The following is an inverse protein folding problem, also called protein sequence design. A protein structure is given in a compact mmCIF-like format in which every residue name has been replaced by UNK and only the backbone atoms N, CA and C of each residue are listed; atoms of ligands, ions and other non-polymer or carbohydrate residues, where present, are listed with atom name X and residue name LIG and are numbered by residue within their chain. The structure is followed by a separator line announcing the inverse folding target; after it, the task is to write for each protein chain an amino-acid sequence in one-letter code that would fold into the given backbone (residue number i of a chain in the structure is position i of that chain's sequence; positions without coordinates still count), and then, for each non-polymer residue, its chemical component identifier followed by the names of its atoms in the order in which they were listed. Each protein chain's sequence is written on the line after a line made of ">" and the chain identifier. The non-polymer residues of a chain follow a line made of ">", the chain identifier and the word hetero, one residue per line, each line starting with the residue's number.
data_IF_549297636801
#
_entry.id   IF_549297636801
#
_cell.length_a   1.000
_cell.length_b   1.000
_cell.length_c   1.000
_cell.angle_alpha   90.00
_cell.angle_beta   90.00
_cell.angle_gamma   90.00
#
_symmetry.space_group_name_H-M   'P 1'
#
loop_
_entity.id
_entity.type
_entity.pdbx_description
1 polymer ?
#
# COMPACT_ATOMS: atom_id res chain seq x y z
N UNK A 1 38.56 37.88 -2.56
CA UNK A 1 37.49 37.02 -1.69
C UNK A 1 36.59 37.14 -1.63
N UNK A 2 35.87 38.53 -2.23
CA UNK A 2 34.23 38.54 -3.07
C UNK A 2 33.57 37.64 -3.07
N UNK A 3 33.61 35.97 -4.21
CA UNK A 3 33.23 35.04 -4.62
C UNK A 3 32.93 34.23 -3.38
N UNK A 4 33.53 34.28 -2.61
CA UNK A 4 33.13 33.03 -1.83
C UNK A 4 31.93 33.19 -0.87
N UNK A 5 31.93 34.18 -0.20
CA UNK A 5 30.93 35.30 0.84
C UNK A 5 29.47 34.70 -0.32
N UNK A 6 29.34 34.97 -1.87
CA UNK A 6 27.87 34.89 -2.59
C UNK A 6 27.68 33.58 -2.70
N UNK A 7 28.54 32.70 -2.47
CA UNK A 7 28.64 31.31 -2.84
C UNK A 7 27.77 30.96 -1.30
N UNK A 8 28.11 30.89 0.09
CA UNK A 8 27.58 30.63 0.88
C UNK A 8 26.26 31.00 1.30
N UNK A 9 26.25 32.16 0.74
CA UNK A 9 24.91 32.79 0.68
C UNK A 9 23.65 32.39 0.03
N UNK A 10 24.06 31.70 -0.96
CA UNK A 10 23.53 30.77 -2.06
C UNK A 10 23.12 29.38 -1.67
N UNK A 11 24.06 28.94 -0.99
CA UNK A 11 24.01 27.44 0.05
C UNK A 11 22.83 27.16 1.29
N UNK A 12 22.71 28.77 2.07
CA UNK A 12 21.90 28.63 3.18
C UNK A 12 20.66 29.46 2.83
N UNK A 13 20.05 29.48 1.40
CA UNK A 13 19.04 30.22 1.37
C UNK A 13 18.45 28.52 0.96
N UNK A 14 19.29 27.44 -0.04
CA UNK A 14 18.71 26.39 -0.17
C UNK A 14 18.50 25.36 0.82
N UNK A 15 18.71 25.59 2.23
CA UNK A 15 18.25 24.91 3.24
C UNK A 15 17.10 25.23 3.98
N UNK A 16 16.33 26.41 3.56
CA UNK A 16 15.13 26.87 4.10
C UNK A 16 13.81 26.13 2.97
N UNK A 17 13.81 25.48 3.83
CA UNK A 17 12.08 24.35 3.64
C UNK A 17 12.42 23.22 2.63
N UNK A 18 12.94 21.91 2.73
CA UNK A 18 12.54 20.85 3.24
C UNK A 18 11.23 20.22 3.79
N UNK A 19 10.29 20.70 3.40
CA UNK A 19 8.86 20.11 4.13
C UNK A 19 8.48 18.68 3.81
N UNK A 20 8.90 17.94 5.20
CA UNK A 20 8.29 16.27 5.24
C UNK A 20 7.10 16.40 4.98
N UNK A 21 6.78 16.35 3.62
CA UNK A 21 5.51 15.72 3.38
C UNK A 21 4.65 14.67 3.58
N UNK A 22 4.05 14.14 4.43
CA UNK A 22 3.84 12.39 4.65
C UNK A 22 2.36 12.46 4.24
N UNK A 23 2.65 11.99 3.15
CA UNK A 23 1.48 11.22 2.37
C UNK A 23 0.56 10.35 3.08
N UNK A 24 -0.77 10.38 3.44
CA UNK A 24 -1.85 9.39 4.35
C UNK A 24 -1.72 8.31 3.10
N UNK A 25 -0.65 7.61 2.46
CA UNK A 25 -0.59 6.22 1.89
C UNK A 25 -1.44 5.36 3.15
N UNK A 26 -2.47 4.49 2.19
CA UNK A 26 -2.94 2.96 2.68
C UNK A 26 -1.93 2.51 3.32
N UNK A 27 -2.43 1.95 4.66
CA UNK A 27 -1.37 0.60 5.05
C UNK A 27 -1.79 -0.68 4.93
N UNK A 28 -1.46 -1.63 4.17
CA UNK A 28 -1.91 -3.33 4.57
C UNK A 28 -1.99 -3.71 6.23
N UNK A 29 -2.60 -3.25 7.22
CA UNK A 29 -2.63 -3.29 8.44
C UNK A 29 -2.46 -4.94 8.95
N UNK A 30 -2.78 -5.99 7.87
CA UNK A 30 -2.77 -7.40 8.44
C UNK A 30 -3.11 -7.98 6.96
N UNK A 31 -2.73 -9.19 6.97
CA UNK A 31 -2.49 -10.41 6.02
C UNK A 31 -3.05 -12.19 6.79
N UNK A 32 -3.71 -12.75 6.44
CA UNK A 32 -4.42 -13.62 6.74
C UNK A 32 -4.86 -14.94 5.65
N UNK A 33 -4.16 -15.96 5.61
CA UNK A 33 -4.55 -16.94 4.67
C UNK A 33 -4.59 -17.60 5.64
N UNK A 34 -6.44 -18.13 5.05
CA UNK A 34 -7.36 -19.81 5.49
C UNK A 34 -7.56 -20.46 4.20
N UNK A 35 -7.22 -21.40 4.41
CA UNK A 35 -6.90 -22.91 3.79
C UNK A 35 -8.54 -24.07 4.09
N UNK A 36 -9.33 -23.71 3.18
CA UNK A 36 -10.48 -24.54 3.30
C UNK A 36 -10.15 -25.93 2.03
N UNK A 37 -11.41 -26.81 2.56
CA UNK A 37 -11.47 -28.30 1.55
C UNK A 37 -12.17 -27.70 -0.02
N UNK A 38 -12.67 -26.22 -0.05
CA UNK A 38 -12.94 -25.79 -1.37
C UNK A 38 -11.73 -25.02 -2.33
N UNK A 39 -10.98 -24.35 -1.34
CA UNK A 39 -9.97 -23.33 -2.10
C UNK A 39 -8.94 -22.73 -1.07
N UNK A 40 -8.25 -22.17 -1.46
CA UNK A 40 -7.48 -20.98 -0.77
C UNK A 40 -7.95 -19.66 -0.74
N UNK A 41 -8.36 -19.27 0.85
CA UNK A 41 -8.46 -17.81 0.72
C UNK A 41 -7.82 -16.85 1.03
N UNK A 42 -7.33 -15.71 0.73
CA UNK A 42 -6.38 -14.83 1.65
C UNK A 42 -7.51 -13.57 1.65
N UNK A 43 -7.61 -13.50 2.84
CA UNK A 43 -8.12 -12.46 4.18
C UNK A 43 -7.14 -10.77 4.37
N UNK A 44 -7.56 -10.10 3.80
CA UNK A 44 -6.51 -9.00 3.58
C UNK A 44 -6.95 -8.01 4.20
N UNK A 45 -6.98 -7.44 5.47
CA UNK A 45 -7.32 -6.82 6.17
C UNK A 45 -6.29 -4.93 6.07
N UNK A 46 -6.86 -3.83 5.62
CA UNK A 46 -6.27 -2.51 4.63
C UNK A 46 -7.35 -2.21 5.92
N UNK A 47 -6.44 -0.72 6.62
CA UNK A 47 -6.86 -0.09 7.14
C UNK A 47 -6.54 1.64 5.99
N UNK A 48 -7.13 2.31 6.16
CA UNK A 48 -6.89 3.67 5.18
C UNK A 48 -7.98 4.75 5.97
N UNK A 49 -7.01 5.96 6.61
CA UNK A 49 -8.29 6.86 6.79
C UNK A 49 -8.59 7.85 6.14
N UNK A 50 -9.73 8.27 6.70
CA UNK A 50 -11.07 9.73 6.19
C UNK A 50 -11.19 8.80 4.65
N UNK A 51 -11.77 7.31 4.43
CA UNK A 51 -12.57 7.61 3.39
C UNK A 51 -13.81 7.85 2.77
N UNK A 52 -13.94 8.33 1.20
CA UNK A 52 -14.65 9.04 0.77
C UNK A 52 -15.25 8.45 -0.47
N UNK A 53 -16.34 9.18 -1.12
CA UNK A 53 -16.24 8.78 -2.74
C UNK A 53 -15.46 8.75 -3.27
N UNK A 54 -14.68 9.86 -3.41
CA UNK A 54 -13.55 10.13 -3.93
C UNK A 54 -12.18 10.09 -3.39
N UNK A 55 -11.62 9.45 -1.99
CA UNK A 55 -10.58 9.21 -1.54
C UNK A 55 -10.62 7.41 -1.17
N UNK A 56 -10.85 6.84 -1.91
CA UNK A 56 -10.79 5.26 -1.11
C UNK A 56 -9.69 4.33 -1.85
N UNK A 57 -9.67 3.10 -1.43
CA UNK A 57 -9.01 2.09 -2.10
C UNK A 57 -9.72 1.21 -3.38
N UNK A 58 -9.28 1.83 -4.35
CA UNK A 58 -9.81 1.00 -5.53
C UNK A 58 -9.34 0.18 -6.16
N UNK A 59 -8.04 -0.89 -5.82
CA UNK A 59 -7.29 -2.00 -5.80
C UNK A 59 -6.30 -2.56 -5.11
N UNK A 60 -6.50 -3.78 -5.02
CA UNK A 60 -5.82 -4.56 -4.68
C UNK A 60 -4.81 -5.10 -5.27
N UNK A 61 -3.55 -5.44 -5.59
CA UNK A 61 -2.81 -6.16 -6.05
C UNK A 61 -1.88 -7.39 -5.02
N UNK A 62 -2.30 -8.65 -5.85
CA UNK A 62 -2.14 -9.95 -4.69
C UNK A 62 -1.20 -10.54 -5.94
N UNK A 63 0.21 -11.18 -5.29
CA UNK A 63 1.03 -11.55 -5.93
C UNK A 63 1.26 -12.83 -4.96
N UNK A 64 1.11 -14.08 -5.77
CA UNK A 64 1.59 -15.22 -4.81
C UNK A 64 2.64 -15.90 -5.81
N UNK A 65 3.74 -15.79 -5.33
CA UNK A 65 5.26 -16.89 -6.59
C UNK A 65 5.11 -15.39 -7.55
N UNK A 66 5.26 -16.27 -8.47
CA UNK A 66 5.55 -15.00 -9.59
C UNK A 66 4.07 -14.54 -10.46
N UNK A 67 2.78 -15.09 -9.85
CA UNK A 67 1.58 -14.82 -10.05
C UNK A 67 1.11 -13.19 -9.54
N UNK A 68 0.30 -12.47 -10.69
CA UNK A 68 -0.07 -10.90 -10.41
C UNK A 68 -1.18 -11.02 -10.33
N UNK A 69 -2.39 -10.89 -9.53
CA UNK A 69 -3.54 -10.60 -9.63
C UNK A 69 -4.19 -9.11 -8.94
N UNK A 70 -4.58 -8.45 -9.74
CA UNK A 70 -5.55 -7.60 -9.54
C UNK A 70 -7.15 -7.21 -9.09
N UNK A 71 -7.09 -6.84 -7.76
CA UNK A 71 -8.62 -6.83 -7.60
C UNK A 71 -9.60 -5.33 -7.74
N UNK A 72 -10.89 -5.39 -8.57
CA UNK A 72 -11.40 -4.15 -7.89
C UNK A 72 -12.19 -3.68 -7.45
N UNK A 73 -12.02 -2.80 -6.37
CA UNK A 73 -12.62 -2.67 -5.22
C UNK A 73 -13.79 -1.48 -5.43
N UNK A 74 -15.23 -1.36 -4.87
CA UNK A 74 -15.94 -0.57 -4.83
C UNK A 74 -15.97 0.46 -3.65
N UNK A 75 -16.26 1.85 -3.48
CA UNK A 75 -15.75 2.81 -2.81
C UNK A 75 -15.88 2.57 -1.01
N UNK A 76 -15.41 2.60 -0.19
CA UNK A 76 -15.48 2.07 1.18
C UNK A 76 -15.56 3.27 1.65
N UNK A 77 -16.93 3.29 2.79
CA UNK A 77 -17.38 3.90 3.89
C UNK A 77 -16.14 3.84 5.60
N UNK A 78 -15.56 2.99 5.41
CA UNK A 78 -15.14 2.86 6.59
C UNK A 78 -13.75 2.69 6.59
N UNK A 79 -12.39 2.81 7.81
CA UNK A 79 -11.63 3.18 7.83
C UNK A 79 -10.71 1.86 7.91
N UNK A 80 -11.10 1.01 8.16
CA UNK A 80 -10.71 -0.48 8.25
C UNK A 80 -11.93 -1.39 7.52
N UNK A 81 -11.15 -2.41 6.51
CA UNK A 81 -12.24 -3.26 5.82
C UNK A 81 -11.41 -4.82 5.69
N UNK A 82 -11.89 -5.62 5.30
CA UNK A 82 -11.72 -7.24 4.91
C UNK A 82 -12.02 -7.30 3.61
N UNK A 83 -10.99 -8.17 2.81
CA UNK A 83 -11.54 -8.44 1.47
C UNK A 83 -11.03 -9.65 1.39
N UNK A 84 -12.00 -11.12 1.01
CA UNK A 84 -11.31 -12.11 0.99
C UNK A 84 -11.14 -12.40 -0.71
N UNK A 85 -10.32 -12.93 -1.16
CA UNK A 85 -9.69 -13.60 -2.31
C UNK A 85 -9.02 -14.91 -2.54
N UNK A 86 -9.93 -15.27 -3.10
CA UNK A 86 -9.48 -17.07 -3.80
C UNK A 86 -8.13 -16.79 -4.82
N UNK A 87 -7.12 -17.44 -4.11
CA UNK A 87 -5.76 -17.69 -4.62
C UNK A 87 -5.80 -19.30 -5.43
N UNK A 88 -5.19 -18.95 -6.54
CA UNK A 88 -5.52 -21.09 -7.24
C UNK A 88 -4.24 -21.62 -6.75
N UNK A 89 -3.05 -20.89 -6.31
CA UNK A 89 -1.35 -21.53 -6.31
C UNK A 89 -0.99 -21.16 -5.19
N UNK A 90 -0.41 -22.12 -4.15
CA UNK A 90 0.81 -22.00 -2.75
C UNK A 90 1.84 -21.10 -3.29
N UNK A 91 2.20 -20.50 -2.48
CA UNK A 91 3.92 -19.69 -2.67
C UNK A 91 3.87 -18.54 -1.03
N UNK A 92 4.93 -17.65 -1.49
CA UNK A 92 4.74 -15.84 -1.01
C UNK A 92 3.94 -15.35 -1.38
N UNK A 93 3.06 -14.86 -0.60
CA UNK A 93 2.10 -13.86 -0.93
C UNK A 93 2.95 -12.49 -0.21
N UNK A 94 2.61 -11.39 -1.39
CA UNK A 94 3.00 -9.87 -0.78
C UNK A 94 1.50 -9.58 -1.49
N UNK A 95 1.30 -8.18 -0.89
CA UNK A 95 -0.17 -7.73 -1.18
C UNK A 95 0.23 -5.45 -1.37
N UNK A 96 -0.52 -5.26 -2.06
CA UNK A 96 -0.40 -3.67 -1.51
C UNK A 96 -2.05 -2.91 -2.48
N UNK A 97 -1.83 -2.22 -1.74
CA UNK A 97 -3.48 -1.54 -2.15
C UNK A 97 -3.36 -0.13 -2.42
N UNK A 98 -4.11 0.64 -3.60
CA UNK A 98 -4.03 1.42 -4.56
C UNK A 98 -5.28 2.30 -3.69
N UNK A 99 -5.05 3.71 -3.36
CA UNK A 99 -5.48 4.64 -3.33
C UNK A 99 -5.86 5.90 -4.49
N UNK A 100 -7.33 5.65 -5.12
CA UNK A 100 -7.43 6.94 -5.93
C UNK A 100 -6.89 8.36 -5.89
N UNK A 101 -6.35 8.76 -4.49
CA UNK A 101 -5.29 10.16 -3.92
C UNK A 101 -4.13 9.59 -4.18
N UNK A 102 -3.80 8.70 -3.42
CA UNK A 102 -2.38 8.63 -2.90
C UNK A 102 -1.49 7.80 -3.44
N UNK A 103 -2.15 6.79 -4.97
CA UNK A 103 -1.38 6.08 -5.53
C UNK A 103 -1.03 4.76 -4.47
N UNK A 104 -0.51 3.48 -5.17
CA UNK A 104 0.26 2.24 -4.52
C UNK A 104 0.73 2.47 -2.78
N UNK A 105 0.04 1.66 -1.93
CA UNK A 105 1.19 1.55 -0.37
C UNK A 105 2.47 0.85 -1.24
N UNK A 106 3.42 0.44 0.05
CA UNK A 106 4.25 -0.60 -0.13
C UNK A 106 3.62 -1.94 -0.37
N UNK A 107 4.53 -2.77 -0.57
CA UNK A 107 4.26 -4.49 -0.30
C UNK A 107 3.89 -4.57 0.77
N UNK A 108 3.23 -5.47 1.46
CA UNK A 108 2.86 -6.11 2.46
C UNK A 108 3.61 -7.90 2.63
N UNK A 109 4.23 -8.46 2.88
CA UNK A 109 4.15 -9.46 2.90
C UNK A 109 3.98 -10.71 3.95
N UNK A 110 2.98 -11.62 3.90
CA UNK A 110 2.77 -12.52 4.50
C UNK A 110 3.78 -14.12 5.08
N UNK A 111 4.70 -14.20 4.50
CA UNK A 111 5.60 -14.55 4.25
C UNK A 111 5.05 -15.69 3.45
N UNK A 112 5.67 -16.76 2.98
CA UNK A 112 5.70 -18.24 2.64
C UNK A 112 4.01 -19.10 3.30
N UNK A 113 2.84 -19.23 2.48
CA UNK A 113 2.01 -19.75 2.47
C UNK A 113 2.19 -21.18 3.39
N UNK A 114 1.67 -22.27 3.95
CA UNK A 114 1.70 -23.59 4.40
C UNK A 114 0.95 -24.04 3.09
N UNK A 115 1.88 -25.15 2.96
CA UNK A 115 1.91 -25.76 1.41
C UNK A 115 0.23 -26.44 2.05
#
# INVERSE_FOLDING_TARGET
>A
MKKIGLILIALSILSLGVSVVSADVPNVTSLGVEVATDGRTLSITVRHSSPSNIHYISKLEVKVGDNVEVVDLDPQSTTSFTEEVSIATSGRVEVRAYCTLHGWSSWASLGETPS
#
